data_IF_798467721436
#
_entry.id   IF_798467721436
#
_cell.length_a   1.000
_cell.length_b   1.000
_cell.length_c   1.000
_cell.angle_alpha   90.00
_cell.angle_beta   90.00
_cell.angle_gamma   90.00
#
_symmetry.space_group_name_H-M   'P 1'
#
loop_
_entity.id
_entity.type
_entity.pdbx_description
1 polymer ?
#
# COMPACT_ATOMS: atom_id res chain seq x y z
N UNK A 1 -21.36 -0.62 2.68
CA UNK A 1 -21.57 -1.50 2.83
C UNK A 1 -22.10 -2.59 2.23
N UNK A 2 -21.50 -3.61 2.01
CA UNK A 2 -21.55 -4.80 1.26
C UNK A 2 -22.73 -5.78 2.17
N UNK A 3 -23.46 -5.39 3.07
CA UNK A 3 -24.63 -6.06 3.65
C UNK A 3 -26.00 -5.09 2.92
N UNK A 4 -26.44 -3.67 2.55
CA UNK A 4 -26.63 -3.00 2.05
C UNK A 4 -27.21 -2.51 1.06
N UNK A 5 -25.82 -2.66 0.21
CA UNK A 5 -25.63 -2.84 -1.00
C UNK A 5 -25.36 -3.68 -1.62
N UNK A 6 -26.08 -4.44 -2.51
CA UNK A 6 -26.01 -5.74 -2.85
C UNK A 6 -25.27 -5.21 -4.41
N UNK A 7 -24.36 -6.26 -5.24
CA UNK A 7 -24.09 -6.40 -6.11
C UNK A 7 -25.09 -6.56 -7.16
N UNK A 8 -24.97 -6.15 -8.67
CA UNK A 8 -25.86 -6.89 -9.43
C UNK A 8 -25.31 -7.56 -11.12
N UNK A 9 -25.69 -8.51 -11.88
CA UNK A 9 -25.78 -8.92 -12.90
C UNK A 9 -24.36 -9.22 -12.88
N UNK A 10 -24.11 -9.96 -11.66
CA UNK A 10 -22.95 -10.85 -11.05
C UNK A 10 -21.21 -9.83 -11.44
N UNK A 11 -21.49 -8.72 -11.54
CA UNK A 11 -20.44 -7.83 -11.79
C UNK A 11 -20.06 -6.63 -9.89
N UNK A 12 -19.06 -7.48 -9.76
CA UNK A 12 -18.46 -6.14 -8.74
C UNK A 12 -16.89 -5.89 -9.15
N UNK A 13 -16.39 -4.92 -8.24
CA UNK A 13 -15.16 -4.48 -8.43
C UNK A 13 -14.29 -5.42 -7.90
N UNK A 14 -13.29 -5.51 -8.68
CA UNK A 14 -11.91 -6.03 -7.57
C UNK A 14 -10.46 -5.59 -8.25
N UNK A 15 -9.83 -5.92 -7.42
CA UNK A 15 -7.98 -5.60 -7.51
C UNK A 15 -7.40 -6.91 -8.02
N UNK A 16 -6.89 -6.84 -8.95
CA UNK A 16 -6.05 -7.88 -9.59
C UNK A 16 -4.52 -7.35 -9.24
N UNK A 17 -3.47 -8.16 -8.14
CA UNK A 17 -2.30 -7.62 -7.79
C UNK A 17 -1.33 -8.41 -8.98
N UNK A 18 -0.33 -7.63 -9.26
CA UNK A 18 0.54 -7.85 -10.77
C UNK A 18 1.44 -9.11 -10.09
N UNK A 19 1.50 -9.81 -8.70
CA UNK A 19 2.28 -10.94 -8.70
C UNK A 19 1.17 -12.54 -9.91
N UNK A 20 -0.05 -12.38 -9.77
CA UNK A 20 -0.89 -13.02 -10.47
C UNK A 20 -0.18 -12.94 -12.03
N UNK A 21 -0.43 -11.71 -12.48
CA UNK A 21 0.19 -11.49 -14.12
C UNK A 21 1.44 -11.91 -14.21
N UNK A 22 2.29 -11.83 -13.57
CA UNK A 22 3.85 -11.90 -13.35
C UNK A 22 3.77 -13.77 -13.46
N UNK A 23 2.94 -14.28 -12.79
CA UNK A 23 2.69 -15.98 -12.67
C UNK A 23 2.15 -16.64 -14.16
N UNK A 24 1.78 -15.76 -14.58
CA UNK A 24 1.08 -15.79 -16.13
C UNK A 24 -0.56 -16.43 -15.44
N UNK A 25 -1.00 -16.16 -14.35
CA UNK A 25 -2.84 -16.85 -14.06
C UNK A 25 -3.21 -15.66 -14.28
N UNK A 26 -2.90 -14.69 -14.89
CA UNK A 26 -4.20 -13.16 -14.98
C UNK A 26 -5.16 -13.99 -15.03
N UNK A 27 -5.20 -14.53 -16.34
CA UNK A 27 -6.75 -15.09 -16.71
C UNK A 27 -7.25 -15.70 -16.38
N UNK A 28 -7.08 -16.83 -15.27
CA UNK A 28 -7.19 -18.05 -14.19
C UNK A 28 -8.16 -16.86 -13.61
N UNK A 29 -7.34 -16.04 -12.86
CA UNK A 29 -7.68 -15.21 -11.29
C UNK A 29 -9.49 -14.38 -12.04
N UNK A 30 -9.08 -13.63 -13.39
CA UNK A 30 -10.29 -13.19 -13.81
C UNK A 30 -11.59 -13.87 -13.92
N UNK A 31 -11.34 -15.27 -14.34
CA UNK A 31 -12.29 -16.24 -14.57
C UNK A 31 -13.03 -16.82 -13.48
N UNK A 32 -12.14 -17.19 -12.40
CA UNK A 32 -12.77 -17.07 -11.14
C UNK A 32 -13.21 -15.76 -10.24
N UNK A 33 -13.53 -15.23 -10.31
CA UNK A 33 -13.53 -13.31 -9.93
C UNK A 33 -14.74 -13.75 -11.06
N UNK A 34 -15.17 -14.02 -11.86
CA UNK A 34 -16.50 -13.94 -12.84
C UNK A 34 -17.06 -15.20 -12.18
N UNK A 35 -16.76 -16.25 -12.10
CA UNK A 35 -17.52 -17.02 -10.96
C UNK A 35 -18.06 -16.61 -10.05
N UNK A 36 -17.45 -16.46 -9.04
CA UNK A 36 -18.12 -15.78 -7.26
C UNK A 36 -19.04 -14.55 -7.85
N UNK A 37 -18.74 -13.90 -8.94
CA UNK A 37 -19.62 -12.92 -9.14
C UNK A 37 -21.27 -13.66 -9.89
N UNK A 38 -20.89 -14.38 -10.40
CA UNK A 38 -22.04 -15.12 -11.00
C UNK A 38 -23.12 -16.21 -10.12
N UNK A 39 -22.06 -17.14 -9.25
CA UNK A 39 -22.77 -17.64 -8.31
C UNK A 39 -23.64 -16.74 -7.33
N UNK A 40 -22.89 -15.53 -6.92
CA UNK A 40 -23.40 -14.08 -5.63
C UNK A 40 -24.60 -13.67 -6.30
N UNK A 41 -24.82 -13.51 -7.64
CA UNK A 41 -25.90 -13.40 -8.39
C UNK A 41 -27.32 -14.66 -7.62
N UNK A 42 -26.86 -15.64 -8.70
CA UNK A 42 -27.85 -16.27 -8.39
C UNK A 42 -28.27 -16.76 -6.93
N UNK A 43 -27.13 -16.45 -6.13
CA UNK A 43 -27.40 -16.12 -4.79
C UNK A 43 -28.66 -15.48 -4.01
N UNK A 44 -28.47 -14.45 -4.93
CA UNK A 44 -29.47 -13.33 -4.59
C UNK A 44 -30.78 -13.50 -5.31
N UNK A 45 -30.67 -13.61 -6.58
CA UNK A 45 -32.28 -14.54 -7.17
C UNK A 45 -32.69 -15.67 -6.08
N UNK A 46 -32.59 -16.24 -5.86
CA UNK A 46 -33.32 -17.69 -4.78
C UNK A 46 -33.54 -16.35 -3.62
N UNK A 47 -33.13 -15.55 -2.73
CA UNK A 47 -33.56 -15.14 -2.17
C UNK A 47 -32.91 -15.58 -0.59
N UNK A 48 -31.67 -15.76 -0.81
CA UNK A 48 -30.09 -15.45 -0.29
C UNK A 48 -30.18 -13.91 0.16
N UNK A 49 -30.04 -13.36 1.74
CA UNK A 49 -29.34 -12.41 1.88
C UNK A 49 -27.96 -11.81 1.57
N UNK A 50 -28.05 -10.62 0.99
CA UNK A 50 -26.87 -10.44 0.35
C UNK A 50 -25.89 -10.33 1.84
N UNK A 51 -26.31 -10.26 3.01
CA UNK A 51 -25.25 -10.23 4.09
C UNK A 51 -24.49 -11.43 4.22
N UNK A 52 -25.57 -12.69 4.07
CA UNK A 52 -24.69 -14.07 4.01
C UNK A 52 -23.88 -14.12 2.41
N UNK A 53 -24.83 -14.12 1.19
CA UNK A 53 -24.27 -13.98 -0.20
C UNK A 53 -22.60 -13.54 -0.29
N UNK A 54 -22.45 -12.29 0.25
CA UNK A 54 -21.25 -11.77 0.56
C UNK A 54 -19.99 -12.33 0.96
N UNK A 55 -20.64 -13.98 1.46
CA UNK A 55 -19.21 -14.55 1.93
C UNK A 55 -18.76 -15.32 1.27
N UNK A 56 -19.22 -15.42 -0.52
CA UNK A 56 -18.19 -15.72 -1.80
C UNK A 56 -17.52 -14.30 -2.10
N UNK A 57 -17.25 -13.53 -1.66
CA UNK A 57 -16.43 -12.33 -2.18
C UNK A 57 -15.56 -12.34 -1.60
N UNK A 58 -14.55 -12.05 -2.75
CA UNK A 58 -13.18 -12.67 -1.74
C UNK A 58 -12.25 -10.78 -1.42
N UNK A 59 -11.21 -11.03 -0.46
CA UNK A 59 -10.43 -10.20 0.39
C UNK A 59 -10.14 -8.94 -1.29
N UNK A 60 -10.02 -9.33 -2.73
CA UNK A 60 -9.69 -8.25 -3.57
C UNK A 60 -10.83 -7.34 -4.04
N UNK A 61 -12.56 -8.30 -3.63
CA UNK A 61 -13.22 -7.22 -3.77
C UNK A 61 -13.20 -5.53 -3.43
N UNK A 62 -13.26 -4.79 -4.43
CA UNK A 62 -13.05 -3.20 -3.66
C UNK A 62 -14.38 -2.77 -2.55
N UNK A 63 -14.02 -1.67 -2.16
CA UNK A 63 -14.92 -0.88 -1.34
C UNK A 63 -14.49 0.48 -1.41
N UNK A 64 -15.56 0.95 -1.22
CA UNK A 64 -15.53 2.90 -1.35
C UNK A 64 -15.25 3.09 0.50
N UNK A 65 -14.17 3.91 0.76
CA UNK A 65 -14.23 4.51 2.24
C UNK A 65 -13.74 5.95 1.98
N UNK A 66 -14.57 6.50 2.93
CA UNK A 66 -14.19 8.10 3.29
C UNK A 66 -13.74 8.21 4.75
N UNK A 67 -12.94 9.08 5.14
CA UNK A 67 -11.59 9.06 6.30
C UNK A 67 -11.69 10.41 6.04
N UNK A 68 -11.74 11.20 7.41
CA UNK A 68 -11.21 12.13 7.81
C UNK A 68 -9.60 12.20 8.72
N UNK A 69 -8.71 12.53 8.46
CA UNK A 69 -8.03 12.53 9.70
C UNK A 69 -7.04 14.03 9.68
N UNK A 70 -6.63 14.42 11.56
CA UNK A 70 -6.34 15.96 11.12
C UNK A 70 -4.64 15.71 10.48
N UNK A 71 -3.84 16.73 10.56
CA UNK A 71 -2.79 16.56 10.02
C UNK A 71 -1.17 15.49 10.74
N UNK A 72 -1.72 15.64 12.31
CA UNK A 72 -1.09 14.78 12.73
C UNK A 72 -1.04 13.21 12.35
N UNK A 73 -2.46 12.70 12.52
CA UNK A 73 -2.98 11.33 12.14
C UNK A 73 -2.40 11.01 10.55
N UNK A 74 -2.59 12.15 9.48
CA UNK A 74 -1.74 12.02 8.55
C UNK A 74 -0.06 11.72 8.40
N UNK A 75 0.68 12.26 9.06
CA UNK A 75 1.95 12.10 9.68
C UNK A 75 1.93 11.06 9.72
N UNK A 76 1.84 10.40 10.86
CA UNK A 76 1.58 9.05 11.72
C UNK A 76 1.01 8.08 10.40
N UNK A 77 0.25 8.17 9.66
CA UNK A 77 -0.26 6.78 8.82
C UNK A 77 0.62 7.25 7.55
N UNK A 78 1.42 8.31 7.13
CA UNK A 78 2.73 8.16 6.07
C UNK A 78 3.82 7.59 6.90
N UNK A 79 4.06 7.50 7.98
CA UNK A 79 5.45 7.08 9.06
C UNK A 79 5.41 5.81 8.75
N UNK A 80 4.09 4.77 9.03
CA UNK A 80 3.37 3.52 8.85
C UNK A 80 3.25 2.87 7.43
N UNK A 81 2.66 3.75 6.25
CA UNK A 81 2.09 3.30 4.85
C UNK A 81 2.74 3.87 3.54
N UNK A 82 3.70 4.75 3.89
CA UNK A 82 4.57 4.88 2.88
C UNK A 82 5.67 3.61 2.98
N UNK A 83 6.19 3.46 4.16
CA UNK A 83 7.33 2.61 4.18
C UNK A 83 7.47 1.61 3.21
N UNK A 84 8.59 1.26 2.50
CA UNK A 84 8.94 0.21 1.27
C UNK A 84 8.04 -1.22 1.75
N UNK A 85 8.16 -1.49 3.48
CA UNK A 85 7.63 -2.92 3.94
C UNK A 85 6.04 -2.76 3.98
N UNK A 86 5.33 -1.69 3.80
CA UNK A 86 4.11 -1.67 3.78
C UNK A 86 3.19 -2.02 2.39
N UNK A 87 2.37 -2.91 2.64
CA UNK A 87 1.50 -3.41 1.53
C UNK A 87 1.22 -2.64 0.78
N UNK A 88 1.62 -2.40 -1.10
CA UNK A 88 1.55 -1.61 -1.60
C UNK A 88 -0.13 -1.10 -2.15
N UNK A 89 -0.81 -1.76 -1.66
CA UNK A 89 -2.69 -1.18 -2.22
C UNK A 89 -2.55 -0.07 -0.71
N UNK A 90 -2.01 -0.45 -0.03
CA UNK A 90 -2.27 1.49 0.99
C UNK A 90 -0.76 2.23 0.74
N UNK A 91 0.18 1.65 0.48
CA UNK A 91 1.35 2.52 0.16
C UNK A 91 0.26 3.45 -1.29
N UNK A 92 0.28 3.24 -2.24
CA UNK A 92 -0.28 3.66 -2.99
C UNK A 92 -1.78 4.40 -3.00
N UNK A 93 -2.38 3.77 -2.32
CA UNK A 93 -3.95 5.40 -1.58
C UNK A 93 -2.95 6.51 -0.93
N UNK A 94 -2.12 5.94 0.18
CA UNK A 94 -1.00 7.40 0.56
C UNK A 94 -0.49 8.15 0.13
N UNK A 95 -0.12 7.42 -0.86
CA UNK A 95 1.19 8.50 -2.30
C UNK A 95 -0.12 9.01 -2.70
N UNK A 96 -0.98 8.56 -3.43
CA UNK A 96 -2.48 9.49 -3.93
C UNK A 96 -2.48 10.67 -3.07
N UNK A 97 -3.16 10.17 -1.59
CA UNK A 97 -3.67 11.49 -1.04
C UNK A 97 -2.54 12.04 -0.37
N UNK A 98 -0.99 12.18 -0.12
CA UNK A 98 -0.17 13.14 -0.26
C UNK A 98 0.09 13.63 -1.33
N UNK A 99 -0.07 13.08 -2.53
CA UNK A 99 -0.04 13.90 -3.83
C UNK A 99 -1.12 15.02 -4.06
N UNK A 100 -2.18 14.57 -3.72
CA UNK A 100 -3.46 15.53 -3.26
C UNK A 100 -3.19 16.65 -2.42
N UNK A 101 -2.34 16.38 -1.31
CA UNK A 101 -2.27 17.34 -0.34
C UNK A 101 -0.97 18.20 -0.74
N UNK A 102 0.14 17.72 -1.64
CA UNK A 102 1.10 18.22 -2.03
C UNK A 102 0.68 19.47 -3.53
N UNK A 103 -0.23 18.91 -4.08
CA UNK A 103 -0.79 20.24 -4.60
C UNK A 103 -1.62 21.11 -4.46
N UNK A 104 -1.89 21.29 -3.61
CA UNK A 104 -3.04 22.33 -2.58
C UNK A 104 -1.44 23.46 -1.57
N UNK A 105 -0.99 22.04 -0.68
CA UNK A 105 -0.08 22.81 0.19
C UNK A 105 1.61 22.08 0.18
N UNK A 106 2.26 22.41 -0.57
CA UNK A 106 3.71 22.00 -0.68
C UNK A 106 4.26 21.58 0.54
N UNK A 107 4.42 22.76 1.35
CA UNK A 107 5.14 23.17 2.20
C UNK A 107 4.68 21.84 3.44
N UNK A 108 3.09 21.74 3.39
CA UNK A 108 2.38 20.90 4.18
C UNK A 108 2.85 18.91 3.91
N UNK A 109 2.90 18.98 2.34
CA UNK A 109 3.42 17.88 2.28
C UNK A 109 4.77 17.35 2.16
N UNK A 110 5.99 18.34 2.26
CA UNK A 110 7.36 18.23 2.77
C UNK A 110 7.86 16.64 3.63
N UNK A 111 7.06 17.17 4.96
CA UNK A 111 7.47 16.14 6.19
C UNK A 111 6.56 14.94 5.90
N UNK A 112 5.12 14.74 5.08
CA UNK A 112 4.69 13.70 4.85
C UNK A 112 5.55 12.53 4.18
N UNK A 113 6.41 11.36 4.67
CA UNK A 113 7.15 10.75 4.10
C UNK A 113 7.22 9.44 5.40
N UNK A 114 7.64 8.24 4.98
CA UNK A 114 7.86 7.15 5.76
C UNK A 114 8.69 7.37 7.13
N UNK A 115 8.60 6.76 8.04
CA UNK A 115 9.77 7.06 9.32
C UNK A 115 10.80 7.84 9.36
N UNK A 116 11.55 6.42 7.89
CA UNK A 116 12.70 6.66 7.82
C UNK A 116 13.39 7.85 6.76
N UNK A 117 12.34 8.79 6.05
CA UNK A 117 12.37 9.75 4.96
C UNK A 117 13.18 11.16 5.78
N UNK A 118 14.11 11.59 5.05
CA UNK A 118 14.78 13.10 5.62
C UNK A 118 14.02 13.73 6.25
N UNK A 119 12.58 14.63 6.05
CA UNK A 119 12.12 15.21 6.68
C UNK A 119 11.02 14.44 7.79
N UNK A 120 11.91 13.26 8.22
CA UNK A 120 11.06 12.30 9.49
C UNK A 120 12.35 12.04 10.30
N UNK A 121 12.21 11.19 10.58
CA UNK A 121 13.28 10.89 11.64
C UNK A 121 14.95 10.52 10.76
N UNK A 122 15.06 10.35 9.68
CA UNK A 122 16.31 10.45 8.84
C UNK A 122 17.40 8.85 9.16
N UNK A 123 16.36 8.06 10.10
CA UNK A 123 16.77 6.90 10.53
C UNK A 123 15.52 5.73 9.89
N UNK A 124 16.22 4.54 9.96
CA UNK A 124 15.06 3.24 9.67
C UNK A 124 14.88 2.61 11.80
N UNK A 125 14.19 3.16 12.14
CA UNK A 125 13.18 1.85 13.35
C UNK A 125 13.32 0.73 13.58
N UNK A 126 12.64 -0.44 12.40
CA UNK A 126 12.33 -0.98 11.90
C UNK A 126 12.95 -2.40 12.67
N UNK A 127 12.75 -3.24 13.28
CA UNK A 127 13.80 -4.76 13.24
C UNK A 127 14.65 -5.21 12.41
N UNK A 128 16.06 -5.23 12.93
CA UNK A 128 16.97 -5.13 12.04
C UNK A 128 16.96 -6.28 11.09
N UNK A 129 15.92 -7.03 11.13
CA UNK A 129 16.14 -8.45 10.02
C UNK A 129 14.87 -7.77 8.65
N UNK A 130 14.51 -7.00 9.23
CA UNK A 130 13.27 -5.95 8.04
C UNK A 130 13.81 -5.11 7.15
N UNK A 131 15.01 -4.28 8.15
CA UNK A 131 15.66 -3.59 7.95
C UNK A 131 16.37 -4.05 6.46
N UNK A 132 16.80 -5.12 6.55
CA UNK A 132 17.98 -5.72 5.58
C UNK A 132 17.24 -6.20 4.53
N UNK A 133 16.12 -6.12 4.29
CA UNK A 133 15.01 -6.67 3.65
C UNK A 133 14.55 -5.41 2.85
N UNK A 134 14.69 -4.22 3.25
CA UNK A 134 14.60 -2.63 2.52
C UNK A 134 15.79 -2.30 1.99
N UNK A 135 15.72 -2.56 0.58
CA UNK A 135 16.88 -1.93 -0.33
C UNK A 135 17.91 -1.16 0.31
N UNK A 136 17.16 0.11 0.73
CA UNK A 136 17.94 1.23 1.67
C UNK A 136 19.01 0.74 2.51
N UNK A 137 18.16 -0.26 3.32
CA UNK A 137 18.95 -1.03 4.30
C UNK A 137 19.94 -2.00 4.09
N UNK A 138 19.55 -2.85 2.83
CA UNK A 138 20.33 -3.59 2.53
C UNK A 138 21.84 -3.13 2.03
N UNK A 139 21.71 -1.68 1.02
CA UNK A 139 22.53 -1.07 0.80
C UNK A 139 23.33 -0.21 2.01
N UNK A 140 22.95 -0.43 3.29
CA UNK A 140 23.23 0.75 3.66
C UNK A 140 23.32 2.16 3.44
N UNK A 141 22.27 2.45 2.71
CA UNK A 141 22.51 4.13 2.56
C UNK A 141 21.90 4.79 3.57
N UNK A 142 20.35 4.17 4.15
CA UNK A 142 19.70 4.57 5.48
C UNK A 142 20.09 4.43 6.69
N UNK A 143 20.80 4.43 7.71
CA UNK A 143 21.47 4.55 9.20
C UNK A 143 19.77 3.24 9.71
N UNK A 144 19.92 2.68 10.31
CA UNK A 144 19.17 1.89 11.70
C UNK A 144 19.52 2.21 12.56
N UNK A 145 18.69 2.56 14.10
CA UNK A 145 18.84 3.15 15.14
C UNK A 145 19.77 2.41 15.72
N UNK A 146 20.21 1.06 16.10
CA UNK A 146 21.10 0.47 16.34
C UNK A 146 22.63 1.02 16.10
N UNK A 147 22.62 1.24 14.58
CA UNK A 147 24.42 2.04 14.11
C UNK A 147 24.17 2.97 14.84
N UNK A 148 22.76 4.10 15.18
CA UNK A 148 22.65 5.32 15.74
C UNK A 148 23.21 5.21 17.23
N UNK A 149 22.70 4.39 17.95
CA UNK A 149 22.56 4.10 19.73
C UNK A 149 24.29 3.74 19.73
N UNK A 150 24.60 2.64 18.84
CA UNK A 150 26.31 2.05 18.98
C UNK A 150 27.63 3.59 18.68
N UNK A 151 26.72 4.14 17.99
CA UNK A 151 28.23 5.07 18.09
C UNK A 151 27.78 6.28 19.25
N UNK A 152 26.68 6.89 19.29
CA UNK A 152 26.58 7.51 20.66
C UNK A 152 27.23 6.98 21.37
N UNK A 153 27.00 5.60 21.93
CA UNK A 153 27.72 5.02 23.20
C UNK A 153 29.67 5.08 22.71
N UNK A 154 30.10 5.27 21.97
CA UNK A 154 31.25 5.61 21.64
C UNK A 154 31.96 7.12 21.53
N UNK A 155 30.77 7.97 21.95
CA UNK A 155 30.66 9.52 21.76
C UNK A 155 30.84 9.96 20.48
N UNK A 156 30.44 9.36 19.51
CA UNK A 156 30.47 9.69 18.13
C UNK A 156 28.73 9.74 17.62
N UNK A 157 28.72 11.22 16.85
CA UNK A 157 27.21 11.35 16.23
C UNK A 157 27.52 10.54 15.17
N UNK A 158 26.53 10.37 14.38
CA UNK A 158 26.46 9.28 13.36
C UNK A 158 25.15 9.67 12.42
N UNK A 159 24.92 10.28 11.70
CA UNK A 159 23.48 10.74 11.49
C UNK A 159 23.28 10.10 9.82
N UNK A 160 22.23 10.11 8.81
CA UNK A 160 21.99 9.34 7.62
C UNK A 160 22.19 11.05 6.96
N UNK A 161 22.12 11.21 5.63
CA UNK A 161 23.01 12.05 4.44
C UNK A 161 21.22 11.58 3.87
N UNK A 162 20.78 13.01 3.31
CA UNK A 162 19.51 13.13 2.07
C UNK A 162 19.92 12.16 1.40
N UNK A 163 18.61 11.21 0.91
CA UNK A 163 18.85 10.11 -0.08
C UNK A 163 18.81 11.22 -1.49
N UNK A 164 19.52 10.79 -2.35
CA UNK A 164 19.90 11.16 -3.77
C UNK A 164 18.85 10.29 -4.40
N UNK A 165 18.46 11.01 -5.78
CA UNK A 165 17.57 10.47 -6.90
C UNK A 165 17.71 8.80 -7.11
N UNK A 166 19.14 8.47 -7.03
CA UNK A 166 19.54 7.63 -7.59
C UNK A 166 19.12 6.45 -6.62
N UNK A 167 19.22 6.87 -4.90
CA UNK A 167 19.08 6.00 -3.85
C UNK A 167 17.64 5.99 -3.87
N UNK A 168 16.78 7.01 -3.64
CA UNK A 168 15.46 6.68 -3.80
C UNK A 168 14.60 5.60 -5.12
N UNK A 169 15.53 5.57 -6.46
CA UNK A 169 14.64 4.40 -7.32
C UNK A 169 14.91 3.17 -7.14
N UNK A 170 16.32 2.90 -5.98
CA UNK A 170 16.07 1.18 -5.49
C UNK A 170 14.80 0.92 -5.07
N UNK A 171 14.27 1.54 -4.67
CA UNK A 171 12.56 1.88 -3.74
C UNK A 171 12.07 1.30 -4.96
N UNK A 172 11.76 1.82 -6.18
CA UNK A 172 11.44 1.01 -7.38
C UNK A 172 11.66 0.31 -8.24
N UNK A 173 12.83 0.10 -8.04
CA UNK A 173 13.33 -1.12 -8.90
C UNK A 173 13.74 -2.56 -8.28
N UNK A 174 13.29 -2.65 -7.18
CA UNK A 174 13.36 -3.82 -6.40
C UNK A 174 12.66 -5.02 -7.13
N UNK A 175 12.77 -5.76 -7.60
CA UNK A 175 12.27 -7.24 -7.70
C UNK A 175 11.37 -7.28 -7.42
N UNK A 176 10.68 -6.67 -6.23
CA UNK A 176 9.43 -7.42 -5.15
C UNK A 176 8.28 -7.25 -6.00
N UNK A 177 7.66 -8.89 -6.00
CA UNK A 177 6.02 -8.83 -6.83
C UNK A 177 4.92 -8.49 -6.08
N UNK A 178 5.28 -6.73 -5.95
CA UNK A 178 4.54 -5.57 -4.95
C UNK A 178 4.54 -4.53 -5.84
N UNK A 179 4.40 -3.92 -7.00
CA UNK A 179 5.00 -3.00 -7.53
C UNK A 179 3.90 -2.36 -8.09
N UNK A 180 3.28 -2.81 -8.86
CA UNK A 180 2.03 -1.97 -9.88
C UNK A 180 0.49 -2.66 -10.49
N UNK A 181 -0.30 -2.28 -9.83
CA UNK A 181 -1.81 -2.65 -10.28
C UNK A 181 -2.30 -1.71 -11.25
N UNK A 182 -2.81 -1.88 -12.49
CA UNK A 182 -4.13 -1.43 -13.00
C UNK A 182 -5.69 -1.94 -12.44
N UNK A 183 -5.84 -0.55 -11.89
CA UNK A 183 -7.44 -1.02 -11.36
C UNK A 183 -8.31 -0.86 -12.55
N UNK A 184 -8.68 -2.38 -12.86
CA UNK A 184 -9.62 -2.30 -13.46
C UNK A 184 -11.08 -2.69 -13.14
N UNK A 185 -12.04 -1.28 -13.53
CA UNK A 185 -13.37 -0.77 -13.47
C UNK A 185 -13.97 -1.59 -15.06
N UNK A 186 -15.02 -2.20 -15.39
CA UNK A 186 -15.53 -2.12 -15.97
C UNK A 186 -16.30 -1.46 -16.42
N UNK A 187 -16.15 -0.30 -15.69
CA UNK A 187 -17.36 0.87 -15.57
C UNK A 187 -16.66 2.17 -16.56
N UNK A 188 -16.63 1.68 -17.97
CA UNK A 188 -17.16 2.35 -18.52
C UNK A 188 -18.71 2.64 -18.59
N UNK A 189 -18.86 4.21 -18.49
CA UNK A 189 -19.80 4.85 -18.61
C UNK A 189 -21.18 4.38 -19.28
#
# INVERSE_FOLDING_TARGET
>A
SQRYYAFKEGDFPFVVPESWENAGLRERYLDFMRAVGQLYDEALKAGVPAEDARFLLPNAAATNLTFTVNYEEFLHIADLRLCWRAQWEIRHTWARARNALKARFPELARPIQPKCGDQRMGYCDEPMAEYLKCPLGQKRVRLHKDEIVAAAKEGRNLDSKPLTEAEIALLTQSDSPRQQVAVESPLTA
#
